data_IF_941337907701
#
_entry.id   IF_941337907701
#
_cell.length_a   1.000
_cell.length_b   1.000
_cell.length_c   1.000
_cell.angle_alpha   90.00
_cell.angle_beta   90.00
_cell.angle_gamma   90.00
#
_symmetry.space_group_name_H-M   'P 1'
#
loop_
_entity.id
_entity.type
_entity.pdbx_description
1 polymer ?
#
# COMPACT_ATOMS: atom_id res chain seq x y z
N UNK A 1 36.28 -16.52 -6.13
CA UNK A 1 35.07 -17.80 -5.95
C UNK A 1 34.63 -18.24 -6.64
N UNK A 2 33.66 -17.49 -7.70
CA UNK A 2 32.89 -17.92 -8.68
C UNK A 2 33.86 -19.29 -9.59
N UNK A 3 35.21 -18.78 -9.93
CA UNK A 3 36.33 -19.76 -10.62
C UNK A 3 36.20 -21.18 -10.28
N UNK A 4 35.88 -20.99 -8.46
CA UNK A 4 36.54 -22.16 -7.27
C UNK A 4 35.50 -22.84 -7.86
N UNK A 5 34.23 -22.47 -7.48
CA UNK A 5 32.84 -23.05 -7.85
C UNK A 5 32.56 -23.93 -8.96
N UNK A 6 33.04 -23.16 -10.21
CA UNK A 6 32.87 -23.58 -11.61
C UNK A 6 33.86 -25.09 -11.53
N UNK A 7 34.82 -25.25 -11.07
CA UNK A 7 35.89 -26.31 -10.93
C UNK A 7 34.95 -27.28 -10.07
N UNK A 8 33.97 -27.00 -9.44
CA UNK A 8 33.37 -28.00 -8.64
C UNK A 8 32.36 -28.70 -9.43
N UNK A 9 31.95 -28.20 -10.50
CA UNK A 9 30.81 -28.72 -11.65
C UNK A 9 31.35 -29.76 -12.30
N UNK A 10 33.01 -29.63 -12.66
CA UNK A 10 33.47 -30.25 -13.55
C UNK A 10 34.69 -31.41 -13.33
N UNK A 11 34.44 -31.56 -11.77
CA UNK A 11 35.15 -32.27 -10.88
C UNK A 11 34.67 -33.73 -10.67
N UNK A 12 34.36 -34.57 -11.26
CA UNK A 12 34.14 -36.01 -11.38
C UNK A 12 34.35 -37.01 -10.49
N UNK A 13 35.89 -36.70 -10.04
CA UNK A 13 36.84 -37.36 -9.25
C UNK A 13 36.82 -37.28 -7.21
N UNK A 14 37.87 -38.18 -7.06
CA UNK A 14 37.96 -38.02 -5.32
C UNK A 14 38.89 -36.82 -4.93
N UNK A 15 37.49 -36.13 -4.54
CA UNK A 15 37.60 -34.68 -4.01
C UNK A 15 38.74 -34.95 -2.76
N UNK A 16 40.25 -35.26 -2.38
CA UNK A 16 40.87 -34.79 -1.97
C UNK A 16 41.21 -33.93 -0.74
N UNK A 17 42.20 -33.84 0.37
CA UNK A 17 42.42 -33.01 0.77
C UNK A 17 42.71 -31.70 0.84
N UNK A 18 43.43 -31.70 -0.36
CA UNK A 18 43.53 -30.15 -1.10
C UNK A 18 42.46 -29.31 -1.25
N UNK A 19 41.69 -30.39 -1.62
CA UNK A 19 39.81 -30.09 -1.82
C UNK A 19 39.22 -29.40 -1.07
N UNK A 20 39.12 -30.36 0.22
CA UNK A 20 38.23 -29.59 1.32
C UNK A 20 39.32 -28.47 2.19
N UNK A 21 40.43 -28.15 1.76
CA UNK A 21 41.04 -26.86 2.77
C UNK A 21 40.18 -25.86 1.54
N UNK A 22 40.75 -25.91 0.65
CA UNK A 22 39.98 -25.19 -0.70
C UNK A 22 38.17 -24.79 -0.29
N UNK A 23 37.44 -25.62 -0.07
CA UNK A 23 35.79 -25.65 0.59
C UNK A 23 35.88 -24.67 1.85
N UNK A 24 36.96 -25.36 2.72
CA UNK A 24 36.80 -25.01 4.34
C UNK A 24 37.23 -23.45 4.29
N UNK A 25 38.33 -22.71 3.34
CA UNK A 25 38.32 -21.43 3.33
C UNK A 25 37.45 -20.92 2.73
N UNK A 26 37.09 -21.17 1.86
CA UNK A 26 36.02 -20.19 1.26
C UNK A 26 34.24 -20.59 2.10
N UNK A 27 33.94 -21.60 2.70
CA UNK A 27 33.33 -21.56 3.47
C UNK A 27 33.26 -20.72 5.37
N UNK A 28 34.50 -20.34 5.69
CA UNK A 28 35.23 -19.41 6.23
C UNK A 28 35.16 -18.00 6.26
N UNK A 29 34.70 -17.38 4.80
CA UNK A 29 35.30 -16.20 5.00
C UNK A 29 33.51 -16.30 5.39
N UNK A 30 33.43 -14.34 5.07
CA UNK A 30 32.51 -13.53 5.36
C UNK A 30 30.80 -14.23 5.33
N UNK A 31 30.34 -14.81 3.78
CA UNK A 31 28.97 -14.82 3.32
C UNK A 31 29.60 -15.71 1.72
N UNK A 32 28.96 -17.03 1.94
CA UNK A 32 28.90 -17.45 0.00
C UNK A 32 27.31 -16.88 -0.57
N UNK A 33 27.71 -16.43 -1.61
CA UNK A 33 27.00 -15.35 -1.94
C UNK A 33 26.01 -15.89 -3.79
N UNK A 34 24.77 -16.05 -3.51
CA UNK A 34 24.29 -16.71 -4.84
C UNK A 34 23.07 -15.29 -5.21
N UNK A 35 23.31 -14.89 -6.55
CA UNK A 35 22.77 -14.22 -7.18
C UNK A 35 21.56 -14.45 -8.22
N UNK A 36 21.16 -13.60 -8.81
CA UNK A 36 20.22 -13.87 -9.63
C UNK A 36 21.31 -13.94 -10.81
N UNK A 37 21.79 -13.32 -10.99
CA UNK A 37 23.03 -13.44 -12.60
C UNK A 37 23.81 -14.18 -12.36
N UNK A 38 23.35 -15.03 -11.21
CA UNK A 38 24.61 -16.35 -11.11
C UNK A 38 24.09 -16.98 -12.91
N UNK A 39 24.56 -17.58 -13.55
CA UNK A 39 24.54 -18.78 -14.88
C UNK A 39 24.19 -20.00 -13.93
N UNK A 40 23.36 -20.87 -14.48
CA UNK A 40 22.35 -21.91 -13.75
C UNK A 40 24.16 -23.11 -13.59
N UNK A 41 24.78 -22.70 -14.51
CA UNK A 41 25.72 -23.80 -14.22
C UNK A 41 26.45 -23.53 -12.40
N UNK A 42 27.02 -22.15 -13.03
CA UNK A 42 27.45 -21.19 -11.40
C UNK A 42 26.87 -21.94 -10.53
N UNK A 43 25.83 -21.10 -10.28
CA UNK A 43 24.19 -21.98 -9.56
C UNK A 43 24.55 -23.58 -8.92
N UNK A 44 24.35 -24.52 -9.88
CA UNK A 44 24.72 -25.71 -9.38
C UNK A 44 26.18 -26.34 -9.15
N UNK A 45 27.24 -25.37 -9.58
CA UNK A 45 28.09 -25.33 -8.84
C UNK A 45 28.32 -25.36 -7.56
N UNK A 46 28.11 -24.09 -7.00
CA UNK A 46 27.93 -23.26 -5.30
C UNK A 46 27.04 -25.03 -4.64
N UNK A 47 25.85 -25.23 -5.39
CA UNK A 47 24.73 -25.76 -4.39
C UNK A 47 25.65 -27.09 -4.40
N UNK A 48 26.72 -27.54 -5.67
CA UNK A 48 27.37 -29.16 -5.08
C UNK A 48 28.73 -28.56 -3.57
N UNK A 49 28.92 -27.43 -4.05
CA UNK A 49 30.37 -27.30 -3.50
C UNK A 49 29.41 -27.38 -1.82
N UNK A 50 28.35 -26.80 -1.61
CA UNK A 50 28.09 -26.30 0.15
C UNK A 50 27.41 -27.57 0.12
N UNK A 51 26.87 -28.71 -0.44
CA UNK A 51 26.25 -30.05 0.29
C UNK A 51 27.84 -30.84 0.07
N UNK A 52 28.41 -30.64 -0.16
CA UNK A 52 29.54 -30.86 -0.29
C UNK A 52 30.27 -30.54 1.65
N UNK A 53 30.56 -29.27 1.51
CA UNK A 53 31.05 -28.53 2.89
C UNK A 53 29.95 -29.28 3.98
N UNK A 54 28.57 -29.28 3.93
CA UNK A 54 27.69 -30.15 4.60
C UNK A 54 28.10 -31.27 5.12
N UNK A 55 27.77 -32.26 4.49
CA UNK A 55 28.18 -33.82 4.10
C UNK A 55 30.15 -34.17 4.61
N UNK A 56 30.94 -32.86 4.65
CA UNK A 56 32.39 -33.08 5.18
C UNK A 56 32.06 -32.55 6.95
N UNK A 57 31.07 -32.12 7.42
CA UNK A 57 31.43 -31.55 8.41
C UNK A 57 31.94 -29.73 8.44
N UNK A 58 32.11 -29.59 7.49
CA UNK A 58 32.61 -28.45 7.05
C UNK A 58 31.78 -26.97 7.90
N UNK A 59 31.54 -25.97 8.35
CA UNK A 59 31.07 -24.85 9.11
C UNK A 59 30.70 -24.21 7.55
N UNK A 60 29.77 -23.63 7.29
CA UNK A 60 29.27 -22.64 6.25
C UNK A 60 28.95 -21.10 7.21
N UNK A 61 29.71 -20.00 7.40
CA UNK A 61 29.63 -19.04 8.00
C UNK A 61 28.31 -18.51 7.66
N UNK A 62 28.13 -17.90 6.18
CA UNK A 62 26.96 -17.38 6.24
C UNK A 62 26.59 -18.04 4.76
N UNK A 63 24.89 -18.17 4.13
CA UNK A 63 24.76 -18.38 3.01
C UNK A 63 23.89 -16.96 2.69
N UNK A 64 24.29 -15.91 1.43
CA UNK A 64 23.46 -14.88 1.63
C UNK A 64 22.86 -14.90 0.29
N UNK A 65 21.66 -15.07 0.12
CA UNK A 65 20.91 -15.38 -1.70
C UNK A 65 20.60 -14.22 -1.95
N UNK A 66 20.89 -13.54 -2.70
CA UNK A 66 20.58 -11.95 -3.10
C UNK A 66 19.37 -12.31 -4.61
N UNK A 67 18.85 -11.98 -4.82
CA UNK A 67 17.42 -11.64 -5.99
C UNK A 67 17.14 -13.37 -6.35
N UNK A 68 17.51 -14.48 -5.64
CA UNK A 68 17.97 -15.58 -6.64
C UNK A 68 16.72 -16.54 -5.98
N UNK A 69 16.18 -16.39 -5.19
CA UNK A 69 15.12 -17.94 -4.87
C UNK A 69 14.06 -17.69 -5.25
N UNK A 70 13.27 -18.39 -6.12
CA UNK A 70 11.87 -18.45 -6.93
C UNK A 70 10.99 -18.98 -5.93
N UNK A 71 10.99 -20.29 -5.27
CA UNK A 71 9.91 -20.84 -4.53
C UNK A 71 10.93 -21.47 -3.08
N UNK A 72 10.09 -21.67 -2.03
CA UNK A 72 10.52 -21.79 -0.73
C UNK A 72 9.56 -23.19 -0.23
N UNK A 73 10.32 -23.94 0.09
CA UNK A 73 9.27 -25.48 0.84
C UNK A 73 10.32 -25.86 1.75
N UNK A 74 9.72 -26.65 2.98
CA UNK A 74 9.88 -27.18 4.38
C UNK A 74 11.65 -27.66 4.11
N UNK A 75 12.17 -28.35 2.84
CA UNK A 75 13.18 -28.84 3.30
C UNK A 75 14.04 -28.89 1.64
N UNK A 76 13.80 -27.52 0.88
CA UNK A 76 15.06 -26.62 0.17
C UNK A 76 13.94 -25.06 -0.14
N UNK A 77 15.06 -24.14 -0.99
CA UNK A 77 14.86 -23.23 -1.87
C UNK A 77 14.95 -24.13 -3.19
N UNK A 78 14.16 -23.57 -3.87
CA UNK A 78 14.30 -23.20 -5.13
C UNK A 78 14.61 -22.52 -5.58
N UNK A 79 15.86 -21.93 -6.23
CA UNK A 79 16.73 -20.95 -7.48
C UNK A 79 16.18 -20.60 -7.91
N UNK A 80 16.76 -19.65 -8.70
CA UNK A 80 16.35 -19.54 -10.57
C UNK A 80 16.99 -20.38 -11.12
N UNK A 81 15.82 -20.98 -12.11
CA UNK A 81 16.62 -22.04 -13.53
C UNK A 81 16.38 -23.32 -12.83
N UNK A 82 15.80 -23.41 -12.10
CA UNK A 82 14.70 -24.53 -11.48
C UNK A 82 16.29 -25.29 -10.61
N UNK A 83 17.00 -24.53 -9.33
CA UNK A 83 18.08 -25.08 -8.92
C UNK A 83 17.94 -25.42 -7.48
N UNK A 84 18.28 -26.51 -6.98
CA UNK A 84 17.29 -26.57 -5.41
C UNK A 84 18.51 -26.87 -4.55
N UNK A 85 18.19 -25.72 -3.61
CA UNK A 85 19.27 -26.16 -2.50
C UNK A 85 18.36 -26.66 -1.34
N UNK A 86 19.22 -27.52 -0.91
CA UNK A 86 18.28 -28.26 0.31
C UNK A 86 19.16 -27.80 1.65
N UNK A 87 18.77 -28.42 2.67
CA UNK A 87 19.45 -28.29 4.16
C UNK A 87 20.63 -28.63 3.98
N UNK A 88 21.27 -27.55 4.87
CA UNK A 88 22.88 -27.71 4.75
C UNK A 88 22.93 -27.76 6.54
N UNK A 89 23.46 -28.63 7.05
CA UNK A 89 23.49 -29.27 8.89
C UNK A 89 24.56 -28.54 9.58
N UNK A 90 25.49 -27.53 8.44
CA UNK A 90 26.44 -26.96 9.18
C UNK A 90 26.24 -25.42 8.95
N UNK A 91 25.46 -25.02 8.45
CA UNK A 91 25.25 -23.35 8.34
C UNK A 91 24.79 -22.78 9.44
N UNK A 92 25.70 -21.98 9.28
CA UNK A 92 25.36 -20.70 10.73
C UNK A 92 24.69 -19.86 10.75
N UNK A 93 24.60 -18.80 9.74
CA UNK A 93 23.62 -17.97 9.18
C UNK A 93 23.24 -17.67 7.75
N UNK A 94 21.92 -17.27 7.70
CA UNK A 94 21.40 -17.13 6.30
C UNK A 94 21.25 -15.89 6.02
N UNK A 95 21.15 -14.89 5.33
CA UNK A 95 20.26 -14.19 4.65
C UNK A 95 19.66 -14.20 3.25
N UNK A 96 18.62 -14.04 3.00
CA UNK A 96 17.63 -13.89 2.07
C UNK A 96 16.85 -12.81 1.44
N UNK A 97 17.23 -12.58 -0.10
CA UNK A 97 16.80 -11.00 0.05
C UNK A 97 16.18 -11.34 -1.42
N UNK A 98 14.95 -10.77 -1.54
CA UNK A 98 13.61 -11.12 -2.83
C UNK A 98 12.70 -9.85 -2.19
N UNK A 99 13.20 -8.60 -2.73
CA UNK A 99 12.11 -7.66 -2.56
C UNK A 99 11.26 -7.10 -3.48
N UNK A 100 11.18 -8.33 -4.84
CA UNK A 100 10.67 -8.11 -5.72
C UNK A 100 9.26 -9.48 -5.63
N UNK A 101 9.02 -9.90 -4.78
CA UNK A 101 8.63 -11.22 -4.15
C UNK A 101 7.52 -11.17 -3.35
N UNK A 102 6.11 -11.49 -3.75
CA UNK A 102 5.33 -10.86 -2.56
C UNK A 102 5.02 -12.94 -2.01
N UNK A 103 5.91 -12.86 -0.94
CA UNK A 103 5.28 -14.23 -0.47
C UNK A 103 3.49 -14.10 -0.34
N UNK A 104 3.62 -15.62 -0.43
CA UNK A 104 2.05 -15.69 0.44
C UNK A 104 2.49 -16.82 1.72
N UNK A 105 1.23 -16.74 2.73
CA UNK A 105 1.40 -17.13 3.79
C UNK A 105 1.81 -18.63 4.07
N UNK A 106 1.68 -19.60 3.03
CA UNK A 106 2.25 -20.80 3.34
C UNK A 106 4.10 -20.58 3.11
N UNK A 107 4.10 -19.49 2.34
CA UNK A 107 5.66 -19.30 1.62
C UNK A 107 6.67 -19.18 2.85
N UNK A 108 6.15 -18.22 3.50
CA UNK A 108 6.52 -17.66 5.10
C UNK A 108 6.84 -18.78 6.24
N UNK A 109 5.61 -20.06 6.17
CA UNK A 109 6.43 -20.94 6.84
C UNK A 109 6.64 -22.06 6.80
N UNK A 110 7.02 -22.15 5.19
CA UNK A 110 7.76 -23.21 4.73
C UNK A 110 9.69 -22.32 4.92
N UNK A 111 9.84 -21.48 5.04
CA UNK A 111 10.91 -20.68 5.09
C UNK A 111 11.41 -20.52 6.93
N UNK A 112 10.34 -20.44 7.60
CA UNK A 112 11.02 -20.72 8.72
C UNK A 112 10.97 -22.23 9.13
N UNK A 113 10.51 -23.08 8.60
CA UNK A 113 10.67 -24.64 8.63
C UNK A 113 11.96 -24.63 8.00
N UNK A 114 12.32 -24.03 6.82
CA UNK A 114 13.46 -24.11 5.96
C UNK A 114 14.49 -24.13 6.78
N UNK A 115 14.56 -22.34 7.95
CA UNK A 115 15.35 -22.31 8.87
C UNK A 115 15.63 -23.76 9.50
N UNK A 116 14.46 -23.55 10.32
CA UNK A 116 14.25 -24.61 11.70
C UNK A 116 15.36 -26.25 10.83
N UNK A 117 14.77 -26.57 9.96
CA UNK A 117 15.24 -27.76 9.55
C UNK A 117 16.99 -27.51 9.37
N UNK A 118 17.51 -26.70 9.09
CA UNK A 118 19.24 -26.33 9.37
C UNK A 118 19.57 -25.91 10.84
N UNK A 119 19.94 -27.17 11.18
CA UNK A 119 20.10 -27.51 12.60
C UNK A 119 21.43 -26.48 13.60
N UNK A 120 22.48 -26.26 12.55
CA UNK A 120 22.98 -24.71 13.27
C UNK A 120 23.15 -23.69 13.08
N UNK A 121 21.71 -23.36 12.76
CA UNK A 121 21.85 -21.96 12.54
C UNK A 121 21.37 -21.08 13.52
N UNK A 122 21.90 -20.26 13.86
CA UNK A 122 21.66 -19.09 14.73
C UNK A 122 21.34 -17.98 14.26
N UNK A 123 21.26 -17.43 13.29
CA UNK A 123 20.64 -16.12 12.91
C UNK A 123 20.55 -16.16 11.85
N UNK A 124 18.95 -15.53 11.10
CA UNK A 124 18.12 -15.49 9.64
C UNK A 124 18.32 -14.13 9.70
N UNK A 125 18.11 -13.70 8.41
CA UNK A 125 17.78 -12.50 7.91
C UNK A 125 17.25 -12.46 6.88
N UNK A 126 16.19 -11.72 7.27
CA UNK A 126 15.06 -12.08 5.98
C UNK A 126 14.71 -10.07 4.79
N UNK A 127 15.12 -10.61 4.11
CA UNK A 127 15.17 -8.83 3.30
C UNK A 127 13.86 -8.90 2.38
N UNK A 128 12.79 -8.58 2.61
CA UNK A 128 11.75 -8.82 1.68
C UNK A 128 10.83 -7.84 2.10
N UNK A 129 9.59 -7.45 1.54
CA UNK A 129 8.61 -6.35 1.61
C UNK A 129 7.90 -5.88 3.15
N UNK A 130 7.69 -7.36 3.46
CA UNK A 130 7.12 -7.29 4.59
C UNK A 130 7.12 -8.65 5.19
N UNK A 131 7.20 -8.91 6.98
CA UNK A 131 7.08 -9.99 7.27
C UNK A 131 5.31 -10.38 7.26
N UNK A 132 5.64 -11.83 8.07
CA UNK A 132 3.90 -12.42 7.98
C UNK A 132 3.35 -11.45 9.50
N UNK A 133 2.14 -11.47 9.41
CA UNK A 133 1.56 -11.22 10.68
C UNK A 133 2.07 -11.19 11.82
N UNK A 134 2.55 -12.59 12.02
CA UNK A 134 2.71 -13.36 13.26
C UNK A 134 2.66 -15.29 12.83
N UNK A 135 3.50 -15.71 13.67
CA UNK A 135 4.11 -17.08 13.46
C UNK A 135 3.17 -17.53 14.56
N UNK A 136 2.24 -18.66 13.79
CA UNK A 136 1.61 -19.45 14.81
C UNK A 136 1.82 -20.61 14.90
N UNK A 137 2.50 -21.37 14.69
CA UNK A 137 3.24 -22.73 15.27
C UNK A 137 3.66 -22.66 16.14
N UNK A 138 3.44 -22.86 17.66
CA UNK A 138 3.87 -23.33 18.50
C UNK A 138 5.61 -23.90 18.99
N UNK A 139 5.07 -25.14 17.82
CA UNK A 139 6.17 -26.31 17.86
C UNK A 139 7.58 -25.39 17.01
N UNK A 140 7.33 -24.62 15.99
CA UNK A 140 7.97 -23.87 15.38
C UNK A 140 9.02 -22.76 16.41
N UNK A 141 7.92 -22.15 16.55
CA UNK A 141 8.37 -21.08 18.18
C UNK A 141 9.17 -21.64 18.80
N UNK A 142 8.52 -22.85 19.77
CA UNK A 142 9.42 -23.55 20.98
C UNK A 142 11.25 -23.85 20.52
N UNK A 143 11.09 -24.63 18.85
CA UNK A 143 12.15 -25.13 18.43
C UNK A 143 12.87 -23.37 18.49
N UNK A 144 12.55 -22.58 17.76
CA UNK A 144 13.28 -21.39 17.59
C UNK A 144 14.02 -20.88 19.08
N UNK A 145 13.03 -20.75 19.95
CA UNK A 145 13.57 -20.31 21.42
C UNK A 145 14.68 -21.16 22.16
N UNK A 146 14.08 -22.45 21.74
CA UNK A 146 15.40 -23.62 22.35
C UNK A 146 16.42 -23.79 22.20
N UNK A 147 16.81 -23.16 20.27
CA UNK A 147 18.16 -22.84 19.94
C UNK A 147 18.78 -21.39 19.90
N UNK A 148 17.94 -20.42 20.65
CA UNK A 148 18.03 -19.04 20.47
C UNK A 148 18.31 -18.67 19.14
N UNK A 149 17.52 -18.77 18.06
CA UNK A 149 17.76 -18.37 17.15
C UNK A 149 16.94 -16.91 16.78
N UNK A 150 18.26 -16.16 16.44
CA UNK A 150 17.25 -14.83 15.75
C UNK A 150 16.80 -14.76 14.30
N UNK A 151 15.69 -14.23 14.38
CA UNK A 151 15.20 -14.13 13.01
C UNK A 151 14.59 -12.31 13.24
N UNK A 152 15.45 -11.95 12.08
CA UNK A 152 15.37 -10.56 11.63
C UNK A 152 14.66 -10.34 10.55
N UNK A 153 13.73 -9.80 10.19
CA UNK A 153 12.83 -9.03 8.86
C UNK A 153 13.48 -7.73 8.64
N UNK A 154 14.00 -7.15 7.48
CA UNK A 154 14.77 -5.87 7.58
C UNK A 154 13.96 -5.32 6.30
N UNK A 155 13.36 -4.29 6.61
CA UNK A 155 12.83 -3.22 5.53
C UNK A 155 13.95 -2.39 5.29
N UNK A 156 13.93 -1.84 4.59
CA UNK A 156 15.35 -0.76 4.07
C UNK A 156 16.47 -0.88 4.80
N UNK A 157 17.02 0.16 4.75
CA UNK A 157 18.17 0.11 5.42
C UNK A 157 18.52 -0.38 7.12
N UNK A 158 17.50 0.39 7.60
CA UNK A 158 17.47 0.69 9.16
C UNK A 158 16.11 0.03 9.93
N UNK A 159 14.70 -0.04 9.20
CA UNK A 159 13.68 -0.70 10.03
C UNK A 159 14.01 -2.77 9.97
N UNK A 160 14.18 -3.39 11.39
CA UNK A 160 14.46 -4.44 11.30
C UNK A 160 13.24 -4.71 12.88
N UNK A 161 12.62 -5.42 11.71
CA UNK A 161 11.37 -6.52 12.73
C UNK A 161 12.26 -7.55 13.32
N UNK A 162 12.12 -7.99 14.91
CA UNK A 162 12.96 -9.25 15.28
C UNK A 162 11.43 -10.10 15.29
N UNK A 163 11.39 -11.31 15.58
CA UNK A 163 10.43 -12.08 16.08
C UNK A 163 10.85 -12.63 17.29
N UNK A 164 9.45 -12.22 17.93
CA UNK A 164 9.56 -12.79 19.43
C UNK A 164 8.79 -14.04 19.63
N UNK A 165 9.79 -15.06 19.95
CA UNK A 165 10.27 -16.78 19.89
C UNK A 165 8.54 -16.73 20.77
N UNK A 166 8.10 -16.25 22.02
CA UNK A 166 7.24 -16.38 22.65
C UNK A 166 6.17 -15.99 22.40
N UNK A 167 5.58 -14.80 21.80
CA UNK A 167 4.50 -14.37 21.08
C UNK A 167 4.17 -14.95 19.92
N UNK A 168 4.83 -15.13 18.90
CA UNK A 168 4.93 -15.32 17.70
C UNK A 168 5.06 -13.99 17.13
N UNK A 169 4.74 -12.82 17.46
CA UNK A 169 4.99 -11.13 16.87
C UNK A 169 6.13 -10.93 16.37
N UNK A 170 6.12 -9.73 15.58
CA UNK A 170 7.50 -9.24 15.29
C UNK A 170 7.34 -7.94 15.94
N UNK A 171 8.75 -7.53 16.40
CA UNK A 171 9.05 -6.42 17.39
C UNK A 171 9.86 -5.64 16.38
N UNK A 172 9.28 -4.14 16.48
CA UNK A 172 9.99 -3.20 15.16
C UNK A 172 11.08 -2.77 16.40
N UNK A 173 12.29 -2.61 15.96
CA UNK A 173 13.47 -2.15 16.38
C UNK A 173 13.84 -1.23 15.26
N UNK A 174 14.14 -0.06 15.69
CA UNK A 174 14.92 0.92 14.65
C UNK A 174 16.19 1.16 14.71
N UNK A 175 17.38 0.39 14.06
CA UNK A 175 18.75 0.64 14.54
C UNK A 175 18.89 2.37 13.41
N UNK A 176 19.61 3.37 14.33
CA UNK A 176 20.43 4.61 13.45
C UNK A 176 21.61 3.78 13.00
N UNK A 177 22.23 4.49 11.87
CA UNK A 177 23.32 3.85 11.35
C UNK A 177 24.29 4.94 12.34
N UNK A 178 25.43 4.28 13.39
CA UNK A 178 26.26 4.52 13.73
C UNK A 178 26.40 3.55 14.82
N UNK A 179 25.91 3.05 15.94
CA UNK A 179 26.25 2.32 17.05
C UNK A 179 26.29 1.08 17.20
N UNK A 180 27.69 0.81 16.66
CA UNK A 180 28.35 -0.71 17.16
C UNK A 180 27.68 -1.51 18.25
N UNK A 181 27.12 -2.03 18.03
CA UNK A 181 27.18 -2.85 19.55
C UNK A 181 28.10 -3.02 20.75
N UNK A 182 28.74 -2.54 21.54
CA UNK A 182 29.41 -2.12 22.59
C UNK A 182 28.34 -2.55 23.35
N UNK A 183 28.41 -3.84 24.54
CA UNK A 183 27.86 -4.47 25.16
C UNK A 183 27.84 -3.21 26.59
N UNK A 184 26.78 -3.49 27.07
CA UNK A 184 26.11 -2.96 28.14
C UNK A 184 27.10 -1.91 28.87
N UNK A 185 26.61 -0.74 29.49
CA UNK A 185 26.67 -0.18 30.25
C UNK A 185 25.75 1.08 30.55
N UNK A 186 25.25 1.02 31.60
CA UNK A 186 24.58 2.05 32.62
C UNK A 186 25.19 3.31 31.66
N UNK A 187 23.92 4.78 31.74
CA UNK A 187 23.90 6.14 31.75
C UNK A 187 21.95 6.56 31.16
N UNK A 188 21.86 7.05 32.35
CA UNK A 188 20.19 7.50 31.64
C UNK A 188 20.04 8.83 31.27
N UNK A 189 19.21 9.49 30.32
CA UNK A 189 19.11 9.97 29.02
C UNK A 189 19.23 10.97 29.30
N UNK A 190 19.69 12.00 27.86
CA UNK A 190 19.52 13.62 27.64
C UNK A 190 18.09 13.44 26.65
N UNK A 191 17.10 13.96 27.38
CA UNK A 191 16.44 14.88 26.27
C UNK A 191 16.69 16.02 25.09
N UNK A 192 16.82 15.39 24.57
CA UNK A 192 16.59 16.31 23.16
C UNK A 192 15.99 15.63 22.01
N UNK A 193 15.12 16.90 21.35
CA UNK A 193 13.57 16.75 20.82
C UNK A 193 13.74 15.49 19.57
N UNK A 194 13.25 15.09 19.54
CA UNK A 194 12.93 13.98 18.50
C UNK A 194 11.58 13.80 18.33
N UNK A 195 11.54 14.05 17.03
CA UNK A 195 9.63 14.12 16.58
C UNK A 195 8.90 12.07 17.10
N UNK A 196 8.12 12.00 17.69
CA UNK A 196 7.61 11.21 18.58
C UNK A 196 7.09 10.30 18.15
N UNK A 197 7.64 9.90 16.58
CA UNK A 197 7.23 8.85 15.61
C UNK A 197 7.83 8.51 14.33
N UNK A 198 9.02 7.50 13.74
CA UNK A 198 9.66 7.56 12.88
C UNK A 198 9.11 7.48 11.48
N UNK A 199 7.39 6.86 11.79
CA UNK A 199 6.83 6.77 10.73
C UNK A 199 5.50 8.03 10.41
N UNK A 200 6.25 9.33 10.75
CA UNK A 200 4.92 10.31 11.26
C UNK A 200 5.89 11.38 10.92
N UNK A 201 5.50 12.38 10.13
CA UNK A 201 6.29 13.86 9.88
C UNK A 201 5.22 15.39 9.78
N UNK A 202 5.32 16.04 10.53
CA UNK A 202 3.97 17.23 10.19
C UNK A 202 5.27 18.28 10.03
N UNK A 203 4.99 19.20 8.92
CA UNK A 203 5.15 20.52 8.63
C UNK A 203 4.30 21.32 8.09
N UNK A 204 4.46 22.67 8.46
CA UNK A 204 3.60 23.74 8.26
C UNK A 204 4.30 24.19 6.65
N UNK A 205 3.67 24.32 5.92
CA UNK A 205 3.64 24.51 4.53
C UNK A 205 2.80 25.81 3.72
N UNK A 206 3.48 27.18 3.41
CA UNK A 206 2.93 27.69 3.08
C UNK A 206 2.92 27.97 1.28
N UNK A 207 2.57 29.33 0.87
CA UNK A 207 2.20 29.25 -0.52
C UNK A 207 3.64 29.08 -1.42
N UNK A 208 4.73 28.70 -0.48
CA UNK A 208 5.90 28.98 -1.18
C UNK A 208 6.36 27.19 -1.42
N UNK A 209 5.67 26.00 -1.10
CA UNK A 209 5.12 24.83 -1.46
C UNK A 209 6.84 24.17 -0.06
N UNK A 210 7.18 23.10 -0.61
CA UNK A 210 7.75 22.07 0.49
C UNK A 210 8.17 20.73 0.37
N UNK A 211 9.31 20.39 1.42
CA UNK A 211 9.32 19.14 0.92
C UNK A 211 8.93 18.42 2.69
N UNK A 212 8.26 17.20 2.80
CA UNK A 212 8.30 16.56 3.70
C UNK A 212 9.15 15.74 3.27
N UNK A 213 10.16 15.20 3.80
CA UNK A 213 10.91 13.82 3.84
C UNK A 213 10.85 12.64 5.51
N UNK A 214 10.50 11.49 4.95
CA UNK A 214 10.44 10.66 6.39
C UNK A 214 12.31 9.92 6.29
N UNK A 215 13.05 10.55 7.16
CA UNK A 215 14.02 10.08 7.22
C UNK A 215 14.51 8.47 7.33
N UNK A 216 15.48 8.26 6.23
CA UNK A 216 15.54 6.94 5.98
C UNK A 216 14.52 5.79 5.55
N UNK A 217 13.32 6.54 4.85
CA UNK A 217 12.25 5.48 4.13
C UNK A 217 12.49 5.64 2.82
N UNK A 218 13.19 6.45 2.08
CA UNK A 218 12.97 7.10 0.61
C UNK A 218 11.61 7.81 0.47
N UNK A 219 10.57 8.12 1.31
CA UNK A 219 9.73 8.30 1.20
C UNK A 219 9.37 9.76 1.46
N UNK A 220 8.95 10.63 0.43
CA UNK A 220 9.42 11.82 0.41
C UNK A 220 7.63 12.37 -0.23
N UNK A 221 7.08 13.80 0.26
CA UNK A 221 6.42 14.24 -0.54
C UNK A 221 6.56 15.62 -0.80
N UNK A 222 6.93 16.05 -2.06
CA UNK A 222 7.05 17.40 -2.68
C UNK A 222 6.09 18.14 -2.85
N UNK A 223 5.84 19.19 -2.25
CA UNK A 223 4.76 20.06 -2.95
C UNK A 223 5.03 21.99 -3.17
N UNK A 224 5.13 21.52 -4.66
CA UNK A 224 5.68 22.67 -5.30
C UNK A 224 5.15 23.86 -5.07
N UNK A 225 5.89 25.19 -5.70
CA UNK A 225 5.33 26.36 -5.45
C UNK A 225 4.00 26.07 -6.09
N UNK A 226 2.55 27.31 -4.84
CA UNK A 226 1.59 27.68 -5.74
C UNK A 226 0.28 25.95 -5.46
N UNK A 227 0.86 25.12 -4.91
CA UNK A 227 0.02 23.89 -4.79
C UNK A 227 -0.97 24.41 -3.53
N UNK A 228 -0.28 25.21 -2.49
CA UNK A 228 -1.32 25.54 -2.03
C UNK A 228 -1.11 26.69 -1.89
N UNK A 229 -3.27 27.18 -1.08
CA UNK A 229 -3.44 28.88 -1.54
C UNK A 229 -3.21 29.66 0.06
N UNK A 230 -2.80 29.07 1.13
CA UNK A 230 -2.83 29.26 2.41
C UNK A 230 -2.01 28.13 3.17
N UNK A 231 -1.08 28.89 3.78
CA UNK A 231 -0.69 27.68 5.04
C UNK A 231 -1.54 27.11 5.83
N UNK A 232 -0.83 25.56 5.72
CA UNK A 232 -1.51 24.55 6.37
C UNK A 232 -0.66 23.56 6.84
N UNK A 233 -0.83 22.70 8.14
CA UNK A 233 -0.20 21.67 8.65
C UNK A 233 -0.10 20.48 8.15
N UNK A 234 0.89 19.98 7.41
CA UNK A 234 0.38 18.74 6.93
C UNK A 234 1.49 17.80 7.43
N UNK A 235 0.31 16.61 7.49
CA UNK A 235 1.08 15.21 8.20
C UNK A 235 1.16 14.20 7.33
N UNK A 236 2.65 13.81 7.10
CA UNK A 236 2.37 12.13 6.14
C UNK A 236 2.72 11.15 7.15
N UNK A 237 2.40 10.39 6.94
CA UNK A 237 2.60 9.22 7.58
C UNK A 237 2.36 7.98 6.88
N UNK A 238 3.37 6.57 7.22
CA UNK A 238 3.95 5.33 6.24
C UNK A 238 2.89 4.40 7.10
N UNK A 239 1.99 3.87 6.85
CA UNK A 239 0.97 2.82 7.58
C UNK A 239 1.70 1.56 6.99
N UNK A 240 2.52 0.97 7.71
CA UNK A 240 2.60 -0.43 7.32
C UNK A 240 1.33 -1.63 7.35
N UNK A 241 1.30 -2.56 6.32
CA UNK A 241 0.50 -3.25 6.03
C UNK A 241 0.00 -3.83 7.15
N UNK A 242 0.82 -4.17 7.85
CA UNK A 242 -0.05 -5.08 9.16
C UNK A 242 -0.59 -4.05 10.23
N UNK A 243 -0.83 -2.95 9.99
CA UNK A 243 -1.18 -2.26 10.95
C UNK A 243 -2.41 -2.26 11.28
N UNK A 244 -2.72 -2.92 12.39
CA UNK A 244 -4.37 -3.51 13.02
C UNK A 244 -5.12 -2.99 13.53
N UNK A 245 -5.39 -1.42 13.02
CA UNK A 245 -6.20 -1.10 13.54
C UNK A 245 -7.20 -0.42 11.81
N UNK A 246 -8.07 0.30 11.62
CA UNK A 246 -9.08 1.00 10.54
C UNK A 246 -7.93 0.66 9.33
N UNK A 247 -7.59 -0.19 8.85
CA UNK A 247 -6.88 -0.12 7.58
C UNK A 247 -7.97 0.11 6.06
N UNK A 248 -7.73 1.35 5.42
CA UNK A 248 -8.13 1.92 4.30
C UNK A 248 -8.36 0.87 3.57
N UNK A 249 -9.30 1.29 2.99
CA UNK A 249 -10.06 0.44 1.55
C UNK A 249 -9.41 0.77 0.71
N UNK A 250 -7.84 -0.02 -0.08
CA UNK A 250 -7.34 0.27 -1.26
C UNK A 250 -8.26 0.28 -2.61
N UNK A 251 -7.82 1.06 -3.42
CA UNK A 251 -8.53 0.76 -5.07
C UNK A 251 -7.45 1.26 -5.96
N UNK A 252 -7.94 0.70 -7.26
CA UNK A 252 -6.85 1.19 -7.89
C UNK A 252 -7.10 2.69 -8.40
N UNK A 253 -6.59 3.58 -8.56
CA UNK A 253 -6.73 4.68 -9.61
C UNK A 253 -6.07 4.49 -10.72
N UNK A 254 -6.59 4.85 -11.77
CA UNK A 254 -6.38 4.50 -13.11
C UNK A 254 -6.09 6.31 -13.55
N UNK A 255 -5.10 6.79 -14.20
CA UNK A 255 -4.77 7.67 -14.23
C UNK A 255 -3.95 8.33 -13.63
N UNK A 256 -3.58 8.05 -12.93
CA UNK A 256 -2.45 8.67 -11.99
C UNK A 256 -1.11 8.09 -12.53
N UNK A 257 -0.35 9.51 -12.88
CA UNK A 257 0.97 9.92 -13.46
C UNK A 257 1.87 9.34 -12.44
N UNK A 258 2.58 8.56 -13.17
CA UNK A 258 3.44 7.86 -12.00
C UNK A 258 5.14 7.75 -13.20
N UNK A 259 6.23 8.24 -12.72
CA UNK A 259 7.37 7.85 -13.00
C UNK A 259 8.29 6.81 -12.18
N UNK A 260 8.16 5.32 -12.65
CA UNK A 260 9.21 4.31 -12.10
C UNK A 260 10.26 4.06 -12.58
N UNK A 261 11.56 4.51 -11.66
CA UNK A 261 12.60 3.83 -11.94
C UNK A 261 13.18 2.61 -11.85
N UNK A 262 14.09 2.34 -11.75
CA UNK A 262 15.25 0.84 -11.24
C UNK A 262 14.90 0.80 -9.42
N UNK A 263 14.69 2.47 -8.98
CA UNK A 263 15.23 3.16 -7.63
C UNK A 263 14.30 3.04 -6.73
N UNK A 264 13.33 3.51 -7.33
CA UNK A 264 11.76 4.59 -6.61
C UNK A 264 10.98 4.68 -7.54
N UNK A 265 9.72 5.05 -6.89
CA UNK A 265 8.74 5.60 -8.04
C UNK A 265 8.16 6.46 -7.24
N UNK A 266 7.63 7.86 -8.07
CA UNK A 266 7.41 8.97 -8.36
C UNK A 266 6.12 8.93 -9.02
N UNK A 267 5.20 9.30 -7.74
CA UNK A 267 3.39 9.42 -8.01
C UNK A 267 3.18 10.98 -8.24
N UNK A 268 2.36 11.70 -9.32
CA UNK A 268 2.05 12.71 -9.20
C UNK A 268 0.51 12.70 -8.45
N UNK A 269 0.26 13.21 -7.47
CA UNK A 269 -0.61 13.30 -6.73
C UNK A 269 -1.22 14.85 -6.69
N UNK A 270 -2.67 15.22 -7.37
CA UNK A 270 -3.18 16.55 -7.55
C UNK A 270 -3.89 16.78 -6.25
N UNK A 271 -4.00 15.63 -5.83
CA UNK A 271 -5.44 16.02 -4.17
C UNK A 271 -4.91 14.87 -3.55
N UNK A 272 -4.99 15.47 -2.51
CA UNK A 272 -5.64 13.78 -1.27
C UNK A 272 -6.83 13.52 -1.00
N UNK A 273 -7.01 12.24 -1.02
CA UNK A 273 -8.38 11.27 -0.61
C UNK A 273 -9.44 11.98 0.22
N UNK A 274 -8.73 12.61 1.68
CA UNK A 274 -9.93 12.76 2.86
C UNK A 274 -9.04 14.28 3.21
N UNK A 275 -10.23 15.21 3.39
CA UNK A 275 -9.40 16.48 3.94
C UNK A 275 -10.16 17.01 5.11
N UNK A 276 -9.72 17.26 6.35
CA UNK A 276 -10.18 17.95 7.68
C UNK A 276 -10.80 19.11 7.12
N UNK A 277 -11.83 19.67 7.80
CA UNK A 277 -12.73 20.40 7.70
C UNK A 277 -13.04 21.27 9.23
N UNK A 278 -12.58 22.24 9.57
CA UNK A 278 -13.57 22.92 10.61
C UNK A 278 -15.11 23.35 9.98
N UNK A 279 -16.14 22.36 10.64
CA UNK A 279 -17.60 22.96 10.78
C UNK A 279 -18.03 22.76 12.44
N UNK A 280 -18.19 24.50 12.57
CA UNK A 280 -18.35 25.09 13.94
C UNK A 280 -17.53 24.54 14.42
N UNK A 281 -17.36 23.42 15.90
CA UNK A 281 -16.53 23.36 17.24
C UNK A 281 -15.70 22.60 16.64
N UNK A 282 -16.25 21.61 15.58
CA UNK A 282 -15.43 20.21 15.17
C UNK A 282 -14.54 20.29 13.86
N UNK A 283 -13.82 19.04 14.59
CA UNK A 283 -12.61 18.92 12.95
C UNK A 283 -13.17 17.47 12.49
N UNK A 284 -13.59 17.86 10.82
CA UNK A 284 -14.32 16.57 10.41
C UNK A 284 -13.52 16.20 9.18
N UNK A 285 -13.51 14.76 8.98
CA UNK A 285 -12.95 14.27 7.38
C UNK A 285 -13.95 14.44 7.05
N UNK A 286 -13.76 15.14 5.26
CA UNK A 286 -15.07 15.27 4.19
C UNK A 286 -14.01 15.25 3.21
N UNK A 287 -14.38 15.21 1.88
CA UNK A 287 -15.28 15.40 0.46
C UNK A 287 -15.05 16.55 0.03
N UNK A 288 -14.24 17.55 -0.70
CA UNK A 288 -14.43 18.75 -1.52
C UNK A 288 -16.22 18.00 -2.80
N UNK A 289 -17.06 17.87 -2.72
CA UNK A 289 -18.00 17.58 -3.96
C UNK A 289 -18.53 19.28 -4.45
N UNK A 290 -19.26 18.53 -5.40
CA UNK A 290 -19.87 19.67 -6.69
C UNK A 290 -21.04 18.70 -6.79
N UNK A 291 -22.23 19.22 -6.10
CA UNK A 291 -23.31 18.91 -6.26
C UNK A 291 -24.33 19.28 -7.45
N UNK A 292 -24.73 18.88 -8.30
CA UNK A 292 -25.69 18.99 -9.44
C UNK A 292 -26.71 18.90 -9.94
N UNK A 293 -27.40 19.64 -10.72
CA UNK A 293 -28.50 18.69 -11.58
C UNK A 293 -28.59 19.69 -13.04
N UNK A 294 -28.84 18.35 -13.62
CA UNK A 294 -28.84 18.60 -15.28
C UNK A 294 -29.64 17.74 -16.15
N UNK A 295 -29.88 18.37 -17.14
CA UNK A 295 -31.03 17.63 -18.44
C UNK A 295 -30.27 16.74 -19.27
N UNK A 296 -30.36 15.79 -19.34
CA UNK A 296 -30.20 14.23 -20.16
C UNK A 296 -30.51 14.70 -21.76
N UNK A 297 -29.71 14.95 -22.10
CA UNK A 297 -29.72 15.64 -23.82
C UNK A 297 -30.37 14.42 -24.76
N UNK A 298 -30.39 12.83 -23.99
CA UNK A 298 -31.72 12.14 -24.84
C UNK A 298 -32.93 12.24 -24.60
N UNK A 299 -32.98 13.27 -23.54
CA UNK A 299 -34.64 13.68 -23.48
C UNK A 299 -35.17 14.06 -24.94
N UNK A 300 -36.99 12.83 -24.38
CA UNK A 300 -37.84 13.52 -25.86
C UNK A 300 -38.43 14.86 -25.18
N UNK A 301 -39.45 14.71 -26.29
CA UNK A 301 -40.42 16.42 -25.97
C UNK A 301 -41.33 16.53 -25.13
N UNK A 302 -41.57 14.96 -24.43
CA UNK A 302 -42.54 14.86 -23.33
C UNK A 302 -41.91 14.97 -22.11
N UNK A 303 -40.76 13.94 -22.18
CA UNK A 303 -40.52 13.55 -21.10
C UNK A 303 -39.05 14.09 -20.87
N UNK A 304 -39.02 14.65 -19.77
CA UNK A 304 -37.57 15.08 -19.67
C UNK A 304 -36.85 14.24 -18.37
N UNK A 305 -35.87 13.96 -18.27
CA UNK A 305 -35.33 13.22 -17.50
C UNK A 305 -33.71 14.59 -16.80
N UNK A 306 -34.03 14.15 -15.41
CA UNK A 306 -33.36 15.06 -14.85
C UNK A 306 -31.86 14.56 -13.97
N UNK A 307 -31.20 14.82 -14.65
CA UNK A 307 -29.34 13.73 -13.34
C UNK A 307 -29.64 14.90 -12.09
N UNK A 308 -29.55 14.42 -11.02
CA UNK A 308 -29.46 15.05 -10.31
C UNK A 308 -27.91 14.59 -9.15
N UNK A 309 -27.06 14.91 -8.68
CA UNK A 309 -25.75 14.12 -8.31
C UNK A 309 -24.69 14.71 -7.58
N UNK A 310 -23.56 13.99 -8.12
CA UNK A 310 -22.64 15.14 -7.38
C UNK A 310 -21.00 14.58 -8.11
N UNK A 311 -20.32 14.90 -8.64
CA UNK A 311 -18.51 14.96 -8.56
C UNK A 311 -17.69 16.08 -7.64
N UNK A 312 -16.63 14.87 -7.47
CA UNK A 312 -15.60 15.35 -7.24
C UNK A 312 -15.26 16.74 -7.19
N UNK A 313 -14.85 17.60 -6.43
CA UNK A 313 -14.01 19.03 -6.87
C UNK A 313 -12.70 18.86 -6.39
N UNK A 314 -12.46 18.61 -8.06
CA UNK A 314 -10.64 18.29 -8.81
C UNK A 314 -10.81 18.53 -10.33
N UNK A 315 -9.73 19.41 -10.93
CA UNK A 315 -9.56 19.29 -11.80
C UNK A 315 -9.84 18.33 -12.69
N UNK A 316 -11.02 18.19 -13.95
CA UNK A 316 -11.23 17.74 -14.66
C UNK A 316 -12.67 16.57 -14.15
N UNK A 317 -13.13 17.03 -12.96
CA UNK A 317 -14.43 16.27 -12.28
C UNK A 317 -15.28 16.58 -13.50
N UNK A 318 -15.61 17.89 -13.82
CA UNK A 318 -17.22 17.66 -14.45
C UNK A 318 -16.56 17.39 -15.94
N UNK A 319 -15.50 16.18 -16.13
CA UNK A 319 -15.59 15.96 -17.34
C UNK A 319 -16.34 14.00 -16.95
N UNK A 320 -16.87 14.31 -15.91
CA UNK A 320 -17.64 12.87 -15.43
C UNK A 320 -19.12 13.34 -15.26
N UNK A 321 -19.53 14.35 -15.27
CA UNK A 321 -20.69 15.10 -15.48
C UNK A 321 -20.94 15.06 -17.51
N UNK A 322 -20.07 15.60 -18.04
CA UNK A 322 -19.67 15.58 -19.41
C UNK A 322 -19.89 13.96 -20.32
N UNK A 323 -19.20 13.06 -19.40
CA UNK A 323 -19.59 11.85 -20.22
C UNK A 323 -21.06 11.26 -20.17
N UNK A 324 -21.66 11.80 -19.28
CA UNK A 324 -23.35 11.18 -19.63
C UNK A 324 -23.86 12.11 -20.23
N UNK A 325 -23.60 12.71 -21.08
CA UNK A 325 -24.32 13.78 -22.08
C UNK A 325 -25.52 14.38 -21.58
N UNK A 326 -24.99 15.67 -20.22
CA UNK A 326 -26.14 16.25 -19.57
C UNK A 326 -25.71 17.80 -19.85
N UNK A 327 -26.77 18.44 -20.06
CA UNK A 327 -26.40 19.91 -20.03
C UNK A 327 -26.73 19.94 -18.24
N UNK A 328 -25.58 20.93 -17.76
CA UNK A 328 -25.81 21.37 -16.70
C UNK A 328 -26.38 22.42 -16.18
N UNK A 329 -27.19 21.96 -15.32
CA UNK A 329 -28.53 23.90 -14.87
C UNK A 329 -27.84 24.62 -14.01
N UNK A 330 -27.65 23.90 -13.04
CA UNK A 330 -27.10 24.26 -11.64
C UNK A 330 -25.80 23.07 -11.23
N UNK A 331 -25.24 24.46 -10.31
CA UNK A 331 -23.82 23.89 -9.40
C UNK A 331 -24.11 24.36 -8.09
N UNK A 332 -23.75 23.50 -7.06
CA UNK A 332 -23.89 23.81 -5.71
C UNK A 332 -22.13 23.22 -4.88
N UNK A 333 -21.59 23.82 -4.57
CA UNK A 333 -20.35 23.72 -3.63
C UNK A 333 -20.77 22.83 -2.04
N UNK A 334 -20.42 21.82 -2.25
CA UNK A 334 -20.59 21.39 -0.64
C UNK A 334 -19.70 19.88 -0.25
N UNK A 335 -19.24 19.96 1.15
CA UNK A 335 -18.84 19.11 1.79
C UNK A 335 -19.36 17.82 2.37
N UNK A 336 -18.71 16.31 1.11
CA UNK A 336 -19.24 15.41 2.05
C UNK A 336 -18.76 14.48 2.99
N UNK A 337 -19.36 14.21 4.18
CA UNK A 337 -18.95 13.74 5.61
C UNK A 337 -18.57 12.32 5.89
N UNK A 338 -17.30 12.05 6.06
CA UNK A 338 -16.74 10.98 6.39
C UNK A 338 -17.84 10.04 7.57
N UNK A 339 -18.24 11.20 8.73
CA UNK A 339 -18.79 10.43 10.06
C UNK A 339 -19.92 9.97 9.61
N UNK A 340 -20.47 8.85 10.72
CA UNK A 340 -21.68 8.46 10.69
C UNK A 340 -22.05 7.32 9.20
N UNK A 341 -20.99 7.33 8.05
CA UNK A 341 -21.18 7.05 6.86
C UNK A 341 -22.78 6.61 6.11
N UNK A 342 -23.20 8.24 6.28
CA UNK A 342 -24.43 8.45 5.63
C UNK A 342 -24.65 8.81 4.16
N UNK A 343 -25.45 8.50 3.29
CA UNK A 343 -25.86 8.48 2.12
C UNK A 343 -26.18 9.92 2.12
N UNK A 344 -25.37 9.90 0.45
CA UNK A 344 -25.83 11.39 -0.18
C UNK A 344 -27.38 11.45 -0.76
N UNK A 345 -28.37 12.06 0.02
CA UNK A 345 -29.53 12.39 -0.56
C UNK A 345 -29.61 13.53 -1.84
N UNK A 346 -30.98 13.46 -2.39
CA UNK A 346 -31.76 13.57 -3.25
C UNK A 346 -32.70 13.88 -3.69
N UNK A 347 -33.51 14.87 -3.48
CA UNK A 347 -35.16 15.57 -3.28
C UNK A 347 -35.72 16.15 -4.25
N UNK A 348 -36.54 15.86 -4.92
CA UNK A 348 -37.59 16.64 -5.85
C UNK A 348 -38.21 17.49 -4.84
N UNK A 349 -38.22 18.38 -5.03
CA UNK A 349 -39.26 19.48 -3.87
C UNK A 349 -40.88 20.11 -4.53
N UNK A 350 -40.17 20.67 -6.02
CA UNK A 350 -41.63 21.37 -6.33
C UNK A 350 -41.22 21.44 -7.79
N UNK A 351 -41.96 21.65 -8.69
CA UNK A 351 -41.82 22.51 -9.80
C UNK A 351 -43.09 23.68 -10.21
N UNK A 352 -42.71 24.85 -11.05
CA UNK A 352 -43.68 25.62 -11.03
C UNK A 352 -43.20 26.49 -12.31
N UNK A 353 -44.08 26.63 -13.45
CA UNK A 353 -45.75 26.73 -12.98
C UNK A 353 -45.86 24.88 -13.10
N UNK A 354 -47.53 24.34 -12.47
CA UNK A 354 -48.01 23.08 -12.52
C UNK A 354 -48.20 22.14 -13.67
N UNK A 355 -47.97 22.70 -14.84
CA UNK A 355 -47.80 22.43 -16.29
C UNK A 355 -47.17 20.85 -16.12
N UNK A 356 -46.33 21.26 -15.70
CA UNK A 356 -45.31 19.50 -15.62
C UNK A 356 -44.97 18.66 -13.83
N UNK A 357 -45.05 17.38 -14.26
CA UNK A 357 -45.60 16.56 -13.46
C UNK A 357 -44.46 15.89 -13.07
N UNK A 358 -43.98 15.35 -11.80
CA UNK A 358 -42.80 13.93 -11.41
C UNK A 358 -43.93 13.20 -11.93
N UNK A 359 -43.08 12.05 -12.29
CA UNK A 359 -43.64 11.09 -12.49
C UNK A 359 -44.19 10.00 -11.42
N UNK A 360 -45.63 9.73 -12.04
CA UNK A 360 -46.53 8.69 -10.52
C UNK A 360 -46.00 7.62 -9.61
N UNK A 361 -45.17 7.29 -10.47
CA UNK A 361 -44.33 5.83 -10.09
C UNK A 361 -42.72 6.18 -9.13
N UNK A 362 -42.19 7.12 -9.32
CA UNK A 362 -41.18 7.31 -8.87
C UNK A 362 -40.88 7.85 -7.80
N UNK A 363 -39.72 6.99 -6.77
CA UNK A 363 -39.58 8.06 -5.22
C UNK A 363 -39.43 9.61 -5.34
N UNK A 364 -39.99 10.35 -4.51
CA UNK A 364 -39.29 11.79 -4.67
C UNK A 364 -38.04 12.24 -4.09
N UNK A 365 -37.40 11.17 -3.38
CA UNK A 365 -36.24 11.26 -2.73
C UNK A 365 -35.70 9.79 -3.07
N UNK A 366 -34.32 9.41 -3.49
CA UNK A 366 -33.15 9.03 -3.85
C UNK A 366 -32.26 8.98 -3.30
N UNK A 367 -31.56 8.22 -3.04
CA UNK A 367 -30.17 8.03 -2.42
C UNK A 367 -29.38 7.62 -3.26
N UNK A 368 -27.93 8.55 -2.98
CA UNK A 368 -26.64 7.73 -3.54
C UNK A 368 -25.76 7.10 -1.90
N UNK A 369 -25.46 5.64 -2.23
CA UNK A 369 -24.59 5.36 -0.81
C UNK A 369 -23.67 5.98 -0.51
N UNK A 370 -23.48 6.31 0.81
CA UNK A 370 -22.34 6.89 1.34
C UNK A 370 -20.98 6.10 0.68
N UNK A 371 -20.96 4.52 0.31
CA UNK A 371 -19.77 3.74 -0.39
C UNK A 371 -19.76 4.32 -1.59
N UNK A 372 -20.47 4.48 -2.73
CA UNK A 372 -20.15 5.20 -3.83
C UNK A 372 -20.07 6.95 -4.00
N UNK A 373 -20.55 7.63 -3.28
CA UNK A 373 -19.63 8.78 -3.13
C UNK A 373 -18.38 9.14 -2.79
N UNK A 374 -17.93 7.59 -1.43
CA UNK A 374 -16.79 8.03 -0.82
C UNK A 374 -15.57 7.40 -1.77
N UNK A 375 -15.90 6.73 -2.78
CA UNK A 375 -15.25 5.87 -3.75
C UNK A 375 -15.25 6.39 -5.55
N UNK A 376 -16.23 7.07 -6.04
CA UNK A 376 -16.55 7.37 -7.06
C UNK A 376 -16.57 8.50 -7.67
N UNK A 377 -15.77 8.89 -8.23
CA UNK A 377 -15.54 10.48 -8.78
C UNK A 377 -16.40 11.14 -9.44
N UNK A 378 -17.94 10.46 -9.54
CA UNK A 378 -19.13 11.12 -9.50
C UNK A 378 -20.19 10.11 -9.40
N UNK A 379 -21.54 10.48 -9.36
CA UNK A 379 -22.82 9.53 -9.72
C UNK A 379 -24.22 10.25 -9.49
N UNK A 380 -25.55 9.91 -9.83
CA UNK A 380 -26.59 10.67 -10.15
C UNK A 380 -27.76 9.77 -9.80
N UNK A 381 -28.37 9.92 -9.40
CA UNK A 381 -30.05 9.68 -9.55
C UNK A 381 -31.13 10.40 -10.45
N UNK A 382 -31.43 9.79 -11.31
CA UNK A 382 -31.96 9.91 -12.54
C UNK A 382 -33.84 10.51 -12.01
N UNK A 383 -34.34 11.81 -12.34
CA UNK A 383 -35.86 12.13 -11.63
C UNK A 383 -36.39 12.71 -13.34
N UNK A 384 -37.78 11.65 -13.25
CA UNK A 384 -38.28 12.28 -14.94
C UNK A 384 -39.48 13.33 -14.51
N UNK A 385 -39.40 13.90 -15.67
CA UNK A 385 -40.29 15.17 -15.31
C UNK A 385 -41.62 14.95 -16.52
N UNK A 386 -42.53 15.17 -16.72
CA UNK A 386 -43.50 14.95 -17.56
C UNK A 386 -44.47 16.45 -18.14
N UNK A 387 -44.60 16.60 -18.93
CA UNK A 387 -45.61 17.98 -19.49
C UNK A 387 -46.87 17.00 -19.62
N UNK A 388 -48.03 17.61 -18.66
CA UNK A 388 -49.06 17.63 -18.44
C UNK A 388 -49.97 17.58 -20.32
N UNK A 389 -50.47 16.33 -20.46
CA UNK A 389 -51.28 16.06 -21.22
C UNK A 389 -52.42 16.94 -21.85
N UNK A 390 -51.95 17.61 -23.05
CA UNK A 390 -52.97 18.75 -23.47
C UNK A 390 -51.77 20.53 -22.91
N UNK A 391 -50.64 20.36 -22.96
CA UNK A 391 -50.03 21.58 -22.92
C UNK A 391 -49.65 21.71 -23.88
N UNK A 392 -49.67 22.82 -24.72
CA UNK A 392 -48.89 23.37 -26.21
C UNK A 392 -48.17 24.43 -26.38
N UNK A 393 -48.23 25.07 -25.38
CA UNK A 393 -46.83 25.70 -25.04
C UNK A 393 -45.95 25.48 -24.44
N UNK A 394 -44.41 25.73 -23.98
CA UNK A 394 -43.38 24.96 -23.15
C UNK A 394 -43.14 26.65 -22.39
N UNK A 395 -43.61 26.42 -21.22
CA UNK A 395 -43.58 27.96 -20.68
C UNK A 395 -42.07 27.29 -19.77
N UNK A 396 -41.37 28.26 -19.61
CA UNK A 396 -39.96 28.05 -18.43
C UNK A 396 -40.71 27.69 -17.64
N UNK A 397 -39.98 26.56 -16.60
CA UNK A 397 -40.08 25.99 -15.33
C UNK A 397 -39.36 26.00 -14.55
N UNK A 398 -39.52 26.59 -13.16
CA UNK A 398 -38.67 27.06 -12.11
C UNK A 398 -38.73 25.04 -11.31
N UNK A 399 -37.63 24.49 -11.47
CA UNK A 399 -37.31 23.28 -10.49
C UNK A 399 -37.10 23.49 -9.52
N UNK A 400 -37.35 22.93 -8.67
CA UNK A 400 -36.72 22.93 -6.98
C UNK A 400 -36.49 21.66 -6.23
N UNK A 401 -34.67 21.68 -6.64
CA UNK A 401 -34.63 20.48 -6.18
C UNK A 401 -33.45 20.52 -4.64
N UNK A 402 -33.14 19.37 -3.84
CA UNK A 402 -32.41 19.55 -2.65
C UNK A 402 -31.08 18.31 -3.04
N UNK A 403 -29.77 18.75 -2.16
CA UNK A 403 -29.28 17.18 -2.26
C UNK A 403 -27.99 17.67 -1.28
N UNK A 404 -27.93 16.86 -0.94
CA UNK A 404 -26.88 16.92 0.50
C UNK A 404 -26.68 15.90 1.51
N UNK A 405 -26.15 15.72 2.21
CA UNK A 405 -26.00 14.42 3.54
C UNK A 405 -26.31 15.14 5.09
N UNK A 406 -26.91 14.34 5.56
CA UNK A 406 -27.82 14.58 7.06
C UNK A 406 -28.13 16.07 7.16
N UNK A 407 -27.94 16.75 7.62
CA UNK A 407 -28.26 17.95 8.46
C UNK A 407 -27.67 19.15 7.16
N UNK A 408 -26.98 18.73 6.08
CA UNK A 408 -26.00 19.43 5.11
C UNK A 408 -26.73 19.67 3.56
N UNK A 409 -28.34 19.97 4.02
CA UNK A 409 -29.00 19.94 2.85
C UNK A 409 -28.76 21.52 1.65
N UNK A 410 -28.46 21.20 0.39
CA UNK A 410 -28.67 22.59 -0.21
C UNK A 410 -29.73 22.35 -1.42
N UNK A 411 -29.69 23.93 -1.44
CA UNK A 411 -30.93 23.78 -2.87
C UNK A 411 -30.28 24.07 -3.69
N UNK A 412 -31.18 23.42 -4.75
CA UNK A 412 -30.85 23.58 -6.62
C UNK A 412 -31.47 23.73 -7.41
N UNK A 413 -32.07 25.44 -7.79
CA UNK A 413 -32.95 26.19 -8.31
C UNK A 413 -32.45 26.32 -9.56
N UNK A 414 -33.22 25.52 -10.52
CA UNK A 414 -32.82 26.47 -12.14
C UNK A 414 -34.10 26.69 -12.86
N UNK A 415 -33.87 26.92 -14.16
CA UNK A 415 -35.09 27.14 -14.89
C UNK A 415 -34.83 26.29 -16.05
N UNK A 416 -35.77 25.26 -16.36
CA UNK A 416 -36.16 24.48 -17.34
C UNK A 416 -36.73 24.92 -18.95
N UNK A 417 -35.84 24.79 -19.64
CA UNK A 417 -36.55 25.49 -20.77
C UNK A 417 -36.63 23.80 -22.02
#
# INVERSE_FOLDING_TARGET
MNCICLCFAEYDGYKGHKFKDIVKEVCRRESVNFSSEDSRLLLRSKVSMLTFASRSQIPINCLKLSDVVEKVTEKALILKADVSLGVLKTLRAIEVNRWDLMLITQDYEHLIKFIINNKMVEVACLLFPSPPVAVKDEKDLKNLQSRNISVEWIIGANLIHTLNVTTGEWMMEFRLPGRMSAKSSSLKPITDILPTNPLQMELCINTDGGVLALPDTGVSLDIPPGALEKEQLIQMRIIPYNFQGNQPVWRPQPDTPYVLTERNCVIKLNHFSWEKFDIGDEIVDGKKIVLYAGKDLSSSESITEIHVGYYWDLPGGERTVNLNAVSVLVKQYAVFLKEGNVPLTCRFVNIEPPDWTYGAKGKKTKEISFRRVATCKGGFCKFVLNIKEGTQERHNCECYFEAGQGSEIVELLFILK
#
